data_IF_273104768431
#
_entry.id   IF_273104768431
#
_cell.length_a   1.000
_cell.length_b   1.000
_cell.length_c   1.000
_cell.angle_alpha   90.00
_cell.angle_beta   90.00
_cell.angle_gamma   90.00
#
_symmetry.space_group_name_H-M   'P 1'
#
loop_
_entity.id
_entity.type
_entity.pdbx_description
1 polymer ?
#
# COMPACT_ATOMS: atom_id res chain seq x y z
N UNK A 1 3.05 -19.16 9.98
CA UNK A 1 2.87 -18.26 9.13
C UNK A 1 4.47 -18.24 8.41
N UNK A 2 4.20 -18.07 6.73
CA UNK A 2 5.26 -18.25 5.87
C UNK A 2 6.38 -17.41 5.93
N UNK A 3 7.39 -17.78 6.34
CA UNK A 3 8.98 -17.46 6.53
C UNK A 3 9.03 -16.00 5.30
N UNK A 4 9.88 -15.09 5.21
CA UNK A 4 10.11 -14.57 4.39
C UNK A 4 11.28 -14.14 4.43
N UNK A 5 12.47 -13.96 3.18
CA UNK A 5 13.81 -13.49 3.12
C UNK A 5 13.75 -12.54 2.52
N UNK A 6 13.40 -11.50 3.52
CA UNK A 6 13.52 -9.93 2.61
C UNK A 6 15.05 -9.49 3.67
N UNK A 7 15.73 -8.67 3.03
CA UNK A 7 16.33 -8.28 3.01
C UNK A 7 17.04 -7.04 2.87
N UNK A 8 17.38 -5.70 3.30
CA UNK A 8 17.89 -4.31 2.49
C UNK A 8 18.35 -4.35 1.65
N UNK A 9 18.81 -3.54 0.16
CA UNK A 9 19.19 -3.58 -1.20
C UNK A 9 21.05 -3.42 -0.62
N UNK A 10 21.55 -4.06 -1.24
CA UNK A 10 22.92 -4.27 -1.24
C UNK A 10 23.60 -2.43 -1.35
N UNK A 11 24.67 -2.31 -1.16
CA UNK A 11 25.28 -1.31 -0.60
C UNK A 11 26.34 -0.73 -1.65
N UNK A 12 26.72 -2.14 -2.63
CA UNK A 12 27.80 -2.36 -3.05
C UNK A 12 27.94 -1.08 -4.66
N UNK A 13 26.53 -0.45 -4.46
CA UNK A 13 26.52 0.29 -6.04
C UNK A 13 26.38 1.48 -5.61
N UNK A 14 26.19 1.88 -4.62
CA UNK A 14 25.82 3.06 -3.62
C UNK A 14 26.74 4.34 -4.31
N UNK A 15 27.57 4.32 -4.18
CA UNK A 15 28.55 5.37 -4.33
C UNK A 15 29.10 5.62 -5.62
N UNK A 16 28.76 4.05 -6.44
CA UNK A 16 28.68 4.46 -8.13
C UNK A 16 27.25 5.07 -8.49
N UNK A 17 26.24 4.73 -8.09
CA UNK A 17 24.97 5.33 -8.24
C UNK A 17 24.64 6.75 -7.98
N UNK A 18 25.39 7.59 -6.29
CA UNK A 18 25.74 8.95 -6.32
C UNK A 18 26.55 9.24 -7.30
N UNK A 19 27.40 8.98 -7.51
CA UNK A 19 28.88 9.59 -8.57
C UNK A 19 27.84 9.40 -9.93
N UNK A 20 27.13 8.08 -10.80
CA UNK A 20 26.49 8.73 -11.68
C UNK A 20 25.22 10.04 -11.78
N UNK A 21 24.25 10.19 -10.79
CA UNK A 21 23.60 10.91 -10.19
C UNK A 21 23.98 12.27 -10.78
N UNK A 22 25.03 12.33 -9.70
CA UNK A 22 25.87 13.89 -9.33
C UNK A 22 26.72 14.35 -11.00
N UNK A 23 27.00 13.50 -11.85
CA UNK A 23 27.81 13.38 -12.97
C UNK A 23 27.08 14.05 -14.11
N UNK A 24 25.36 13.80 -14.30
CA UNK A 24 24.31 14.20 -14.77
C UNK A 24 24.46 16.16 -14.97
N UNK A 25 23.95 16.85 -16.46
CA UNK A 25 24.66 17.68 -16.79
C UNK A 25 23.51 18.78 -15.66
N UNK A 26 23.04 18.98 -14.55
CA UNK A 26 22.73 19.80 -13.63
C UNK A 26 23.70 20.41 -12.40
N UNK A 27 23.39 21.10 -11.36
CA UNK A 27 23.51 21.60 -10.49
C UNK A 27 23.01 20.29 -9.34
N UNK A 28 24.25 19.75 -8.53
CA UNK A 28 24.70 18.72 -7.60
C UNK A 28 23.46 19.11 -6.69
N UNK A 29 22.49 17.88 -6.47
CA UNK A 29 21.02 18.03 -5.45
C UNK A 29 19.63 18.76 -5.94
N UNK A 30 20.27 19.56 -7.56
CA UNK A 30 19.04 20.41 -8.03
C UNK A 30 17.64 19.54 -8.53
N UNK A 31 18.06 18.30 -9.05
CA UNK A 31 16.40 17.73 -9.18
C UNK A 31 15.63 17.04 -7.77
N UNK A 32 16.15 17.38 -6.81
CA UNK A 32 15.75 17.27 -5.27
C UNK A 32 15.83 15.46 -5.24
N UNK A 33 13.82 15.33 -4.60
CA UNK A 33 13.58 13.98 -4.19
C UNK A 33 13.84 13.11 -5.49
N UNK A 34 13.71 13.57 -6.84
CA UNK A 34 14.41 12.51 -8.29
C UNK A 34 15.09 11.59 -8.11
N UNK A 35 15.84 12.23 -7.53
CA UNK A 35 17.64 12.07 -7.38
C UNK A 35 17.38 10.71 -6.29
N UNK A 36 16.77 11.12 -5.19
CA UNK A 36 16.77 10.28 -4.36
C UNK A 36 15.96 8.62 -4.94
N UNK A 37 14.77 9.18 -5.34
CA UNK A 37 13.75 7.92 -5.85
C UNK A 37 14.99 7.09 -7.12
N UNK A 38 15.91 7.76 -8.39
CA UNK A 38 16.40 6.94 -8.84
C UNK A 38 17.46 5.95 -8.16
N UNK A 39 18.15 6.73 -6.85
CA UNK A 39 18.97 6.15 -6.12
C UNK A 39 18.65 4.61 -5.58
N UNK A 40 17.06 5.42 -5.16
CA UNK A 40 16.68 4.03 -4.57
C UNK A 40 16.14 3.17 -5.39
N UNK A 41 15.60 3.24 -6.65
CA UNK A 41 15.43 1.96 -7.30
C UNK A 41 16.71 1.81 -8.14
N UNK A 42 17.31 2.72 -8.33
CA UNK A 42 18.82 1.74 -8.92
C UNK A 42 19.93 0.56 -7.77
N UNK A 43 19.21 0.91 -6.64
CA UNK A 43 19.90 -0.34 -5.57
C UNK A 43 18.62 -1.05 -5.15
N UNK A 44 17.29 -0.95 -5.58
CA UNK A 44 16.51 -1.93 -5.12
C UNK A 44 16.83 -3.03 -6.86
N UNK A 45 16.85 -2.77 -7.75
CA UNK A 45 17.34 -3.42 -9.09
C UNK A 45 18.95 -3.93 -8.93
N UNK A 46 19.73 -3.62 -8.10
CA UNK A 46 21.46 -3.41 -8.59
C UNK A 46 21.85 -3.31 -9.78
N UNK A 47 21.32 -1.98 -10.37
CA UNK A 47 21.90 -1.63 -11.72
C UNK A 47 22.16 0.20 -11.13
N UNK A 48 22.92 0.51 -12.44
CA UNK A 48 23.04 2.20 -12.65
C UNK A 48 21.94 2.36 -14.12
N UNK A 49 21.24 1.64 -14.62
CA UNK A 49 20.52 2.22 -15.67
C UNK A 49 18.98 1.04 -14.94
N UNK A 50 18.27 1.39 -14.05
CA UNK A 50 16.85 0.60 -13.41
C UNK A 50 16.17 1.06 -14.86
N UNK A 51 15.15 0.52 -15.07
CA UNK A 51 14.07 0.11 -15.67
C UNK A 51 12.27 -0.39 -15.05
N UNK A 52 11.79 0.20 -14.99
CA UNK A 52 9.61 0.02 -14.72
C UNK A 52 9.16 -0.73 -15.80
N UNK A 53 9.28 -1.92 -15.00
CA UNK A 53 8.33 -2.90 -15.94
C UNK A 53 7.26 -3.45 -16.32
N UNK A 54 6.18 -3.41 -16.79
CA UNK A 54 4.98 -3.97 -16.50
C UNK A 54 4.37 -3.43 -15.61
N UNK A 55 3.89 -1.94 -15.01
CA UNK A 55 3.20 -2.15 -13.89
C UNK A 55 2.14 -2.42 -13.69
N UNK A 56 1.74 -3.20 -12.41
CA UNK A 56 0.41 -3.97 -11.99
C UNK A 56 0.05 -2.73 -10.46
N UNK A 57 -1.27 -2.56 -10.93
CA UNK A 57 -2.05 -2.61 -9.35
C UNK A 57 -3.07 -3.34 -9.11
N UNK A 58 -2.95 -4.48 -8.11
CA UNK A 58 -3.49 -5.61 -7.08
C UNK A 58 -4.35 -4.63 -6.20
N UNK A 59 -5.53 -5.03 -6.62
CA UNK A 59 -6.70 -4.79 -5.39
C UNK A 59 -7.72 -5.55 -4.64
N UNK A 60 -6.97 -5.94 -3.65
CA UNK A 60 -7.57 -7.00 -2.84
C UNK A 60 -9.23 -5.86 -2.07
N UNK A 61 -9.99 -6.87 -1.98
CA UNK A 61 -11.31 -6.65 -1.74
C UNK A 61 -12.16 -7.52 -0.27
N UNK A 62 -12.66 -6.98 0.87
CA UNK A 62 -13.05 -7.89 1.92
C UNK A 62 -14.28 -6.81 2.44
N UNK A 63 -15.14 -7.46 2.82
CA UNK A 63 -15.95 -6.78 3.81
C UNK A 63 -15.58 -6.85 5.58
N UNK A 64 -16.39 -6.04 6.22
CA UNK A 64 -15.77 -5.70 7.72
C UNK A 64 -16.84 -6.20 8.77
N UNK A 65 -16.33 -7.10 9.84
CA UNK A 65 -17.65 -7.05 10.46
C UNK A 65 -18.31 -6.03 11.32
N UNK A 66 -17.28 -5.02 11.40
CA UNK A 66 -17.13 -4.00 12.41
C UNK A 66 -18.05 -2.90 11.61
N UNK A 67 -18.73 -2.87 10.51
CA UNK A 67 -19.60 -2.07 9.83
C UNK A 67 -21.16 -2.38 10.43
N UNK A 68 -21.37 -3.24 11.04
CA UNK A 68 -22.54 -3.67 11.98
C UNK A 68 -22.81 -2.81 13.09
N UNK A 69 -21.70 -2.22 13.42
CA UNK A 69 -21.88 -1.44 14.78
C UNK A 69 -22.03 0.37 14.08
N UNK A 70 -22.02 0.54 12.81
CA UNK A 70 -22.31 1.94 12.45
C UNK A 70 -21.32 3.03 12.12
N UNK A 71 -19.94 2.17 12.34
CA UNK A 71 -18.63 2.85 12.04
C UNK A 71 -18.31 3.77 10.50
N UNK A 72 -19.61 3.37 9.87
CA UNK A 72 -19.28 4.25 8.16
C UNK A 72 -20.77 5.03 7.75
N UNK A 73 -21.18 5.32 6.93
CA UNK A 73 -22.42 5.72 6.58
C UNK A 73 -22.70 4.66 5.29
N UNK A 74 -21.33 4.53 4.64
CA UNK A 74 -21.72 3.27 3.24
C UNK A 74 -22.17 2.60 3.83
N UNK A 75 -22.99 1.41 2.78
CA UNK A 75 -23.80 0.17 2.89
C UNK A 75 -22.46 -0.33 2.65
N UNK A 76 -22.90 -2.39 3.26
CA UNK A 76 -21.66 -3.30 3.38
C UNK A 76 -21.88 -3.44 1.65
N UNK A 77 -22.91 -3.17 0.97
CA UNK A 77 -23.55 -3.87 -0.69
C UNK A 77 -22.45 -3.01 -1.55
N UNK A 78 -21.81 -2.17 -0.85
CA UNK A 78 -20.38 -0.58 -1.79
C UNK A 78 -19.25 -1.63 -1.98
N UNK A 79 -18.83 -2.62 -1.13
CA UNK A 79 -17.83 -3.42 -1.81
C UNK A 79 -17.77 -4.14 -2.99
N UNK A 80 -18.95 -5.09 -2.96
CA UNK A 80 -18.89 -5.84 -4.09
C UNK A 80 -19.56 -5.04 -5.63
N UNK A 81 -20.71 -4.09 -5.14
CA UNK A 81 -20.67 -2.96 -6.46
C UNK A 81 -19.95 -2.22 -6.96
N UNK A 82 -19.22 -1.98 -6.37
CA UNK A 82 -17.31 -1.67 -7.03
C UNK A 82 -16.82 -2.53 -7.92
N UNK A 83 -17.11 -3.56 -6.90
CA UNK A 83 -15.63 -4.84 -7.80
C UNK A 83 -16.78 -5.03 -9.37
N UNK A 84 -18.33 -5.04 -9.05
CA UNK A 84 -18.72 -5.13 -10.72
C UNK A 84 -18.32 -3.83 -11.77
N UNK A 85 -18.57 -2.47 -10.72
CA UNK A 85 -18.20 -1.65 -11.53
C UNK A 85 -16.36 -1.65 -11.95
N UNK A 86 -15.69 -1.95 -11.40
CA UNK A 86 -14.36 -2.32 -11.89
C UNK A 86 -13.96 -3.14 -13.13
N UNK A 87 -15.04 -3.84 -12.92
CA UNK A 87 -14.46 -5.18 -13.77
C UNK A 87 -15.38 -4.20 -15.36
N UNK A 88 -16.51 -3.24 -15.76
CA UNK A 88 -16.63 -2.91 -16.49
C UNK A 88 -15.82 -1.24 -17.14
N UNK A 89 -14.72 -1.34 -16.18
CA UNK A 89 -13.69 -0.11 -16.20
C UNK A 89 -13.93 1.15 -15.92
N UNK A 90 -15.05 1.45 -14.75
CA UNK A 90 -15.97 1.72 -14.22
C UNK A 90 -15.39 2.97 -12.78
N UNK A 91 -14.57 2.53 -12.42
CA UNK A 91 -13.99 2.73 -11.34
C UNK A 91 -12.41 4.25 -11.50
N UNK A 92 -12.66 4.96 -10.72
CA UNK A 92 -11.19 5.62 -10.74
C UNK A 92 -9.82 5.46 -11.09
N UNK A 93 -9.48 4.25 -9.97
CA UNK A 93 -8.48 2.92 -10.69
C UNK A 93 -8.80 2.70 -12.13
N UNK A 94 -9.53 2.18 -12.81
CA UNK A 94 -9.78 2.06 -14.09
C UNK A 94 -9.14 3.20 -15.20
N UNK A 95 -9.55 4.31 -14.33
CA UNK A 95 -9.11 5.48 -15.86
C UNK A 95 -7.66 5.50 -15.44
N UNK A 96 -7.29 5.50 -14.17
CA UNK A 96 -5.46 5.78 -13.86
C UNK A 96 -4.77 4.49 -14.39
N UNK A 97 -4.95 3.27 -13.97
CA UNK A 97 -4.86 2.17 -14.85
C UNK A 97 -4.50 2.21 -15.89
N UNK A 98 -5.71 2.56 -16.86
CA UNK A 98 -5.48 3.24 -18.42
C UNK A 98 -4.40 4.20 -19.04
N UNK A 99 -4.50 5.02 -18.25
CA UNK A 99 -3.62 6.13 -18.39
C UNK A 99 -2.09 5.94 -18.02
N UNK A 100 -1.60 5.43 -17.36
CA UNK A 100 -0.63 4.80 -17.02
C UNK A 100 0.05 3.82 -17.08
N UNK A 101 -0.78 2.59 -18.64
CA UNK A 101 -0.73 1.56 -18.18
C UNK A 101 -0.40 0.31 -17.04
N UNK A 102 -1.31 0.91 -16.00
CA UNK A 102 -0.82 -0.78 -14.97
C UNK A 102 -2.23 -1.49 -15.40
N UNK A 103 -1.77 -2.70 -15.68
CA UNK A 103 -2.21 -3.90 -15.33
C UNK A 103 -3.46 -3.68 -14.06
N UNK A 104 -4.63 -3.67 -14.14
CA UNK A 104 -5.53 -3.91 -13.02
C UNK A 104 -5.68 -5.39 -12.61
N UNK A 105 -5.34 -5.92 -11.30
CA UNK A 105 -5.70 -7.30 -11.03
C UNK A 105 -7.16 -7.27 -9.97
N UNK A 106 -8.48 -7.09 -9.74
CA UNK A 106 -9.54 -7.80 -8.94
C UNK A 106 -9.39 -8.61 -8.08
N UNK A 107 -9.06 -8.76 -6.55
CA UNK A 107 -8.51 -10.04 -5.90
C UNK A 107 -9.92 -10.06 -4.97
N UNK A 108 -10.81 -10.93 -5.18
CA UNK A 108 -11.57 -11.28 -4.03
C UNK A 108 -11.09 -11.71 -2.81
N UNK A 109 -10.72 -11.47 -1.51
CA UNK A 109 -10.27 -11.45 -0.45
C UNK A 109 -11.16 -12.33 0.86
N UNK A 110 -12.72 -11.32 0.57
CA UNK A 110 -13.00 -11.55 1.42
C UNK A 110 -14.24 -11.22 1.34
N UNK A 111 -15.40 -10.69 0.46
CA UNK A 111 -15.93 -9.89 -0.18
C UNK A 111 -17.40 -11.03 -0.12
N UNK A 112 -18.45 -10.31 0.92
CA UNK A 112 -20.15 -11.13 1.52
C UNK A 112 -20.57 -10.92 0.05
N UNK A 113 -20.48 -11.69 -0.96
CA UNK A 113 -21.44 -11.20 -2.00
C UNK A 113 -20.77 -13.38 -2.74
N UNK A 114 -21.71 -13.57 -3.78
CA UNK A 114 -21.02 -14.52 -4.57
C UNK A 114 -20.59 -13.63 -5.53
N UNK A 115 -19.74 -13.08 -6.25
CA UNK A 115 -18.83 -12.53 -7.06
C UNK A 115 -18.78 -13.52 -8.53
N UNK A 116 -19.10 -12.92 -9.69
CA UNK A 116 -19.13 -13.32 -10.90
C UNK A 116 -17.73 -13.68 -11.34
N UNK A 117 -17.32 -14.69 -11.16
CA UNK A 117 -15.46 -14.97 -11.17
C UNK A 117 -15.11 -14.84 -12.40
N UNK A 118 -16.02 -15.84 -13.54
CA UNK A 118 -15.81 -15.37 -14.58
C UNK A 118 -15.31 -13.93 -15.55
N UNK A 119 -15.65 -12.55 -14.64
CA UNK A 119 -15.82 -11.22 -15.49
C UNK A 119 -14.18 -10.78 -14.59
N UNK A 120 -13.24 -11.44 -14.47
CA UNK A 120 -12.19 -11.34 -14.19
C UNK A 120 -11.76 -10.96 -13.07
N UNK A 121 -12.42 -11.57 -12.06
CA UNK A 121 -11.97 -11.07 -10.46
C UNK A 121 -11.90 -12.56 -9.81
N UNK A 122 -10.38 -11.88 -9.55
CA UNK A 122 -9.61 -13.55 -9.33
C UNK A 122 -9.89 -14.18 -7.48
N UNK A 123 -10.65 -15.57 -7.63
CA UNK A 123 -11.01 -16.01 -6.38
C UNK A 123 -9.61 -16.00 -5.48
N UNK A 124 -9.78 -15.20 -4.50
CA UNK A 124 -8.99 -15.30 -3.46
C UNK A 124 -9.39 -15.69 -2.03
N UNK A 125 -11.20 -15.79 -2.20
CA UNK A 125 -11.84 -15.67 -0.87
C UNK A 125 -11.93 -16.66 0.07
N UNK A 126 -11.14 -15.96 1.15
CA UNK A 126 -10.87 -16.98 2.34
C UNK A 126 -12.48 -16.94 3.54
N UNK A 127 -13.11 -16.01 3.58
CA UNK A 127 -14.21 -16.22 4.23
C UNK A 127 -14.92 -14.61 3.59
N UNK A 128 -16.35 -14.59 3.70
CA UNK A 128 -17.41 -13.33 3.93
C UNK A 128 -17.60 -13.06 4.94
N UNK A 129 -16.74 -11.99 4.83
CA UNK A 129 -16.10 -10.83 5.79
C UNK A 129 -15.44 -11.53 6.74
N UNK A 130 -14.93 -10.01 7.44
CA UNK A 130 -13.90 -10.72 8.46
C UNK A 130 -15.48 -10.96 9.65
N UNK A 131 -15.27 -11.25 10.97
CA UNK A 131 -15.28 -11.13 12.11
C UNK A 131 -15.77 -9.99 12.61
N UNK A 132 -16.50 -9.49 13.69
CA UNK A 132 -16.72 -7.80 14.48
C UNK A 132 -15.61 -8.42 15.76
N UNK A 133 -14.82 -7.23 15.31
CA UNK A 133 -13.38 -7.17 16.49
C UNK A 133 -13.80 -6.41 17.60
N UNK A 134 -15.02 -6.17 17.78
CA UNK A 134 -15.85 -5.63 18.92
C UNK A 134 -15.88 -6.24 20.04
N UNK A 135 -16.67 -7.80 19.23
CA UNK A 135 -16.73 -9.47 20.07
C UNK A 135 -15.71 -10.26 20.49
N UNK A 136 -14.93 -10.22 18.90
CA UNK A 136 -14.19 -11.51 18.49
C UNK A 136 -13.38 -11.30 17.60
N UNK A 137 -12.00 -11.55 17.50
CA UNK A 137 -11.25 -11.82 16.33
C UNK A 137 -11.70 -11.52 15.03
N UNK A 138 -11.21 -10.51 14.48
CA UNK A 138 -11.32 -10.82 12.87
C UNK A 138 -11.26 -11.64 11.97
N UNK A 139 -10.73 -12.60 12.51
CA UNK A 139 -10.13 -13.58 11.54
C UNK A 139 -9.63 -14.94 12.85
N UNK A 140 -9.43 -15.91 11.97
CA UNK A 140 -8.62 -16.74 12.96
C UNK A 140 -6.86 -17.21 12.32
N UNK A 141 -6.19 -17.80 12.96
CA UNK A 141 -5.14 -17.59 12.76
C UNK A 141 -4.53 -18.34 11.74
N UNK A 142 -5.40 -19.30 10.60
CA UNK A 142 -5.29 -20.21 9.92
C UNK A 142 -5.71 -19.14 8.75
N UNK A 143 -7.03 -18.49 8.73
CA UNK A 143 -7.81 -17.49 8.10
C UNK A 143 -6.59 -16.28 7.75
N UNK A 144 -5.69 -15.86 8.82
CA UNK A 144 -4.72 -14.67 8.59
C UNK A 144 -3.55 -15.41 7.67
N UNK A 145 -3.18 -16.66 7.79
CA UNK A 145 -2.21 -17.44 7.13
C UNK A 145 -2.53 -17.81 5.54
N UNK A 146 -3.58 -18.07 5.98
CA UNK A 146 -4.05 -17.96 4.08
C UNK A 146 -4.45 -17.19 3.22
N UNK A 147 -4.50 -15.47 3.68
CA UNK A 147 -4.96 -14.13 3.66
C UNK A 147 -3.21 -14.18 2.89
N UNK A 148 -2.19 -14.19 3.85
CA UNK A 148 -0.80 -14.25 3.51
C UNK A 148 0.01 -14.48 2.20
N UNK A 149 -0.42 -15.83 2.72
CA UNK A 149 0.22 -16.72 1.27
C UNK A 149 -0.76 -16.63 0.08
N UNK A 150 -1.92 -16.09 -0.47
CA UNK A 150 -2.59 -16.12 -1.30
C UNK A 150 -2.52 -14.49 -1.49
N UNK A 151 -2.61 -13.10 -0.99
CA UNK A 151 -1.42 -12.19 -1.64
C UNK A 151 -0.01 -12.65 -1.98
N UNK A 152 0.37 -13.47 -1.26
CA UNK A 152 2.05 -13.63 -1.78
C UNK A 152 1.66 -14.15 -3.28
N UNK A 153 1.09 -15.54 -3.25
CA UNK A 153 0.71 -15.99 -4.39
C UNK A 153 0.12 -14.96 -6.33
N UNK A 154 -0.38 -14.28 -5.49
CA UNK A 154 -0.69 -13.50 -6.64
C UNK A 154 0.73 -12.45 -6.73
N UNK A 155 1.41 -12.02 -6.21
CA UNK A 155 3.01 -11.02 -6.41
C UNK A 155 3.79 -12.36 -7.25
N UNK A 156 3.94 -13.31 -6.95
CA UNK A 156 4.61 -14.16 -7.94
C UNK A 156 4.16 -14.01 -9.18
N UNK A 157 3.24 -14.86 -9.20
CA UNK A 157 2.49 -14.12 -10.52
C UNK A 157 2.03 -13.02 -11.37
N UNK A 158 2.61 -12.04 -10.52
CA UNK A 158 2.90 -10.59 -11.63
C UNK A 158 4.13 -10.51 -11.88
N UNK A 159 4.93 -11.56 -10.91
CA UNK A 159 6.65 -11.23 -11.29
C UNK A 159 7.17 -12.24 -12.21
N UNK A 160 6.25 -13.63 -12.66
CA UNK A 160 6.21 -14.21 -13.87
C UNK A 160 5.49 -13.21 -14.76
N UNK A 161 4.68 -12.73 -14.87
CA UNK A 161 4.21 -11.91 -16.09
C UNK A 161 5.13 -10.37 -16.21
N UNK A 162 6.86 -10.97 -15.67
CA UNK A 162 7.82 -9.73 -15.96
C UNK A 162 7.36 -8.33 -14.84
N UNK A 163 6.50 -8.12 -14.37
CA UNK A 163 6.71 -6.99 -13.75
C UNK A 163 7.61 -6.58 -12.67
N UNK A 164 7.97 -5.88 -12.45
CA UNK A 164 9.20 -5.06 -11.24
C UNK A 164 8.89 -3.71 -10.37
N UNK A 165 7.57 -3.44 -10.82
CA UNK A 165 6.61 -2.38 -9.60
C UNK A 165 5.21 -2.67 -9.51
N UNK A 166 4.94 -2.63 -8.37
CA UNK A 166 3.52 -2.92 -8.21
C UNK A 166 2.84 -1.64 -7.32
N UNK A 167 2.06 -1.40 -7.33
CA UNK A 167 1.06 -0.49 -6.42
C UNK A 167 -0.35 -1.63 -5.87
N UNK A 168 -0.45 -1.05 -4.42
CA UNK A 168 -1.78 -1.84 -3.95
C UNK A 168 -2.72 -1.25 -3.76
N UNK A 169 -4.34 -1.54 -3.68
CA UNK A 169 -5.46 -0.88 -3.72
C UNK A 169 -5.84 -1.60 -2.79
N UNK A 170 -7.14 -1.12 -2.36
CA UNK A 170 -7.87 -1.78 -1.20
C UNK A 170 -9.43 -1.40 -1.93
N UNK A 171 -10.70 -2.58 -1.70
CA UNK A 171 -11.59 -1.86 -1.45
C UNK A 171 -12.71 -2.56 -0.38
N UNK A 172 -12.82 -1.69 0.85
CA UNK A 172 -13.51 -2.38 2.10
C UNK A 172 -14.42 -1.50 3.43
N UNK A 173 -15.74 -1.49 2.89
CA UNK A 173 -16.35 -1.11 3.49
C UNK A 173 -15.72 -0.89 4.95
N UNK A 174 -15.63 0.05 5.91
CA UNK A 174 -14.98 0.34 7.37
C UNK A 174 -13.70 0.10 7.77
N UNK A 175 -12.88 -0.40 6.46
CA UNK A 175 -11.12 -0.52 6.74
C UNK A 175 -10.77 0.48 7.35
N UNK A 176 -11.37 1.68 7.30
CA UNK A 176 -10.25 3.04 7.75
C UNK A 176 -10.49 3.02 9.45
N UNK A 177 -11.67 2.04 9.53
CA UNK A 177 -11.67 1.61 11.33
C UNK A 177 -10.34 0.90 11.98
N UNK A 178 -10.16 -0.30 10.98
CA UNK A 178 -9.36 -1.11 11.15
C UNK A 178 -7.80 -0.58 11.09
N UNK A 179 -7.38 0.22 10.22
CA UNK A 179 -6.61 1.22 9.76
C UNK A 179 -6.24 1.92 11.10
N UNK A 180 -7.35 2.60 11.35
CA UNK A 180 -7.42 3.62 12.88
C UNK A 180 -6.43 2.87 13.81
N UNK A 181 -6.97 1.59 14.65
CA UNK A 181 -6.54 0.99 15.33
C UNK A 181 -5.45 0.56 14.93
N UNK A 182 -4.69 -0.12 14.06
CA UNK A 182 -3.32 -0.61 13.69
C UNK A 182 -2.49 0.71 13.96
N UNK A 183 -2.80 2.18 13.50
CA UNK A 183 -1.66 2.92 13.68
C UNK A 183 -2.02 3.48 14.79
N UNK A 184 -2.60 3.42 15.77
CA UNK A 184 -2.51 3.53 17.02
C UNK A 184 -1.81 2.57 17.74
N UNK A 185 -1.86 0.85 17.35
CA UNK A 185 -0.88 0.07 18.41
C UNK A 185 0.09 0.05 17.37
N UNK A 186 0.72 0.21 16.84
CA UNK A 186 1.98 0.22 15.74
C UNK A 186 2.56 1.47 16.29
N UNK A 187 2.32 2.90 16.37
CA UNK A 187 2.70 3.85 16.24
C UNK A 187 2.64 4.71 17.56
N UNK A 188 1.96 4.24 18.61
CA UNK A 188 1.60 4.73 19.83
C UNK A 188 0.80 6.07 19.75
N UNK A 189 0.81 6.49 18.36
CA UNK A 189 -0.18 8.09 18.59
C UNK A 189 -1.73 7.63 19.31
N UNK A 190 -1.90 8.71 19.99
CA UNK A 190 -3.52 8.90 20.42
C UNK A 190 -4.34 8.25 19.38
N UNK A 191 -5.54 7.65 19.80
CA UNK A 191 -7.02 6.61 18.64
C UNK A 191 -7.41 7.96 17.90
N UNK A 192 -7.58 9.03 19.34
CA UNK A 192 -8.37 10.21 18.44
C UNK A 192 -8.14 10.93 17.67
N UNK A 193 -6.62 10.72 17.31
CA UNK A 193 -5.67 11.12 16.07
C UNK A 193 -5.57 10.33 15.11
N UNK A 194 -6.18 9.70 15.18
CA UNK A 194 -6.04 8.27 13.85
C UNK A 194 -7.37 7.77 13.41
N UNK A 195 -8.14 8.23 14.29
CA UNK A 195 -9.95 8.17 13.84
C UNK A 195 -9.86 9.57 12.82
N UNK A 196 -10.65 9.33 11.36
CA UNK A 196 -10.79 10.30 10.47
C UNK A 196 -12.08 10.18 10.09
N UNK A 197 -13.06 10.77 9.48
CA UNK A 197 -14.40 10.79 8.93
C UNK A 197 -14.63 9.94 7.68
N UNK A 198 -13.12 9.03 7.07
CA UNK A 198 -13.61 7.94 6.06
C UNK A 198 -13.98 8.49 5.12
N UNK A 199 -15.18 7.70 4.64
CA UNK A 199 -16.30 7.70 3.70
C UNK A 199 -17.37 9.44 3.72
N UNK A 200 -16.76 9.86 4.43
CA UNK A 200 -17.63 11.45 4.95
C UNK A 200 -18.32 11.25 5.95
N UNK A 201 -18.12 10.39 7.32
CA UNK A 201 -18.59 11.07 8.37
C UNK A 201 -18.86 12.68 8.58
N UNK A 202 -19.89 12.83 9.66
CA UNK A 202 -19.88 13.95 10.42
C UNK A 202 -19.16 13.72 11.96
N UNK A 203 -18.83 14.83 12.70
CA UNK A 203 -18.36 14.75 13.73
C UNK A 203 -19.15 13.59 14.68
N UNK A 204 -20.29 14.08 15.00
CA UNK A 204 -21.03 12.81 15.51
C UNK A 204 -20.81 11.14 15.18
N UNK A 205 -21.08 11.03 13.99
CA UNK A 205 -20.33 9.72 13.71
C UNK A 205 -18.48 9.44 13.59
N UNK A 206 -18.26 10.50 13.56
CA UNK A 206 -16.25 10.42 13.74
C UNK A 206 -16.36 10.02 15.76
N UNK A 207 -16.96 10.65 16.48
CA UNK A 207 -17.08 10.46 18.18
C UNK A 207 -17.49 9.07 17.92
N UNK A 208 -18.96 8.76 17.45
CA UNK A 208 -19.30 7.35 17.26
C UNK A 208 -18.59 6.12 17.35
N UNK A 209 -17.54 6.69 16.05
CA UNK A 209 -16.50 5.42 15.69
C UNK A 209 -15.48 5.21 16.58
N UNK A 210 -15.11 6.04 17.34
CA UNK A 210 -14.25 6.53 18.08
C UNK A 210 -14.38 5.98 19.22
N UNK A 211 -15.72 5.42 20.27
CA UNK A 211 -16.70 4.79 20.94
C UNK A 211 -15.79 4.01 20.87
N UNK A 212 -16.47 3.23 19.32
CA UNK A 212 -16.29 1.65 18.99
C UNK A 212 -14.91 1.00 18.98
N UNK A 213 -14.13 1.81 18.46
CA UNK A 213 -13.10 1.42 18.44
C UNK A 213 -12.32 1.21 19.95
N UNK A 214 -12.23 2.47 20.55
CA UNK A 214 -11.92 2.11 22.13
C UNK A 214 -12.23 0.90 22.62
N UNK A 215 -13.62 0.84 22.55
CA UNK A 215 -14.36 -0.65 23.23
C UNK A 215 -13.15 -2.22 22.78
N UNK A 216 -13.51 -1.51 21.53
CA UNK A 216 -13.14 -2.84 20.65
C UNK A 216 -11.23 -3.04 21.47
N UNK A 217 -10.23 -1.71 21.39
CA UNK A 217 -9.53 -2.07 22.24
C UNK A 217 -9.46 -2.04 23.61
N UNK A 218 -10.78 -2.04 24.72
CA UNK A 218 -10.65 -2.51 25.46
C UNK A 218 -11.00 -4.36 25.96
N UNK A 219 -11.56 -4.46 24.97
CA UNK A 219 -12.33 -5.98 24.69
C UNK A 219 -10.77 -7.06 24.25
N UNK A 220 -9.91 -6.48 23.86
CA UNK A 220 -8.80 -6.85 23.77
C UNK A 220 -7.98 -8.05 24.55
N UNK A 221 -8.04 -9.44 24.34
CA UNK A 221 -7.73 -9.98 25.28
C UNK A 221 -6.39 -10.59 24.37
N UNK A 222 -5.99 -10.03 23.97
CA UNK A 222 -4.88 -10.80 23.00
C UNK A 222 -3.36 -10.42 23.74
N UNK A 223 -1.86 -10.93 23.04
CA UNK A 223 -1.02 -10.92 23.46
C UNK A 223 -0.37 -9.06 23.35
N UNK A 224 -0.71 -8.44 22.27
CA UNK A 224 0.39 -7.26 21.89
C UNK A 224 1.18 -7.45 20.83
N UNK A 225 1.55 -8.97 20.79
CA UNK A 225 2.08 -9.06 19.17
C UNK A 225 1.74 -8.23 18.00
N UNK A 226 2.26 -8.14 17.24
CA UNK A 226 2.18 -7.45 15.90
C UNK A 226 1.31 -8.61 15.24
N UNK A 227 1.35 -9.54 15.02
CA UNK A 227 1.07 -10.67 14.64
C UNK A 227 -0.56 -10.79 14.88
N UNK A 228 -0.64 -10.59 16.06
CA UNK A 228 -1.93 -10.62 17.17
C UNK A 228 -2.63 -9.51 16.76
N UNK A 229 -2.18 -8.39 17.12
CA UNK A 229 -2.72 -7.18 16.49
C UNK A 229 -3.32 -7.02 15.31
N UNK A 230 -2.67 -7.93 14.27
CA UNK A 230 -2.76 -7.73 12.71
C UNK A 230 -4.04 -8.64 12.63
N UNK A 231 -4.35 -10.11 12.93
CA UNK A 231 -5.42 -11.16 12.83
C UNK A 231 -6.63 -10.17 13.90
N UNK A 232 -6.75 -9.94 14.91
CA UNK A 232 -7.28 -8.99 15.69
C UNK A 232 -7.85 -7.96 15.21
N UNK A 233 -7.34 -7.03 14.44
CA UNK A 233 -8.23 -5.90 14.13
C UNK A 233 -8.21 -5.71 12.56
N UNK A 234 -7.97 -6.52 11.53
CA UNK A 234 -7.13 -6.31 10.49
C UNK A 234 -8.33 -6.90 9.44
N UNK A 235 -8.62 -6.44 7.95
CA UNK A 235 -9.22 -7.08 7.27
C UNK A 235 -8.56 -7.76 6.36
N UNK A 236 -9.65 -9.10 5.69
CA UNK A 236 -8.99 -9.93 5.03
C UNK A 236 -7.82 -9.62 3.73
N UNK A 237 -8.45 -8.48 2.87
CA UNK A 237 -8.06 -7.28 2.17
C UNK A 237 -6.69 -7.11 2.81
N UNK A 238 -6.46 -6.47 3.74
CA UNK A 238 -5.38 -5.79 4.64
C UNK A 238 -4.35 -6.69 4.31
N UNK A 239 -4.60 -7.65 4.81
CA UNK A 239 -4.05 -8.90 5.06
C UNK A 239 -3.23 -9.62 4.50
N UNK A 240 -4.19 -9.82 3.55
CA UNK A 240 -3.67 -10.52 1.86
C UNK A 240 -2.50 -9.14 1.25
N UNK A 241 -2.73 -7.53 1.51
CA UNK A 241 -1.97 -6.89 0.93
C UNK A 241 -0.91 -6.84 1.80
N UNK A 242 -0.87 -7.36 2.72
CA UNK A 242 0.65 -7.54 3.97
C UNK A 242 1.57 -8.43 3.01
N UNK A 243 0.71 -9.89 3.32
CA UNK A 243 1.62 -11.01 2.16
C UNK A 243 1.94 -10.39 1.18
N UNK A 244 1.45 -9.27 -0.07
CA UNK A 244 1.79 -9.21 -1.07
C UNK A 244 2.88 -8.27 -1.03
N UNK A 245 2.93 -7.40 -0.13
CA UNK A 245 3.81 -6.40 -0.21
C UNK A 245 5.03 -7.22 0.68
N UNK A 246 5.17 -7.75 1.25
CA UNK A 246 6.30 -8.89 1.61
C UNK A 246 6.82 -9.86 0.16
N UNK A 247 6.26 -10.49 -0.15
CA UNK A 247 6.55 -10.99 -0.96
C UNK A 247 7.41 -10.16 -2.67
N UNK A 248 6.87 -9.09 -2.49
CA UNK A 248 6.98 -8.21 -3.28
C UNK A 248 8.65 -7.51 -2.97
N UNK A 249 8.72 -7.75 -1.71
CA UNK A 249 9.87 -7.16 -1.18
C UNK A 249 10.96 -8.40 -1.38
N UNK A 250 10.83 -9.36 -0.87
CA UNK A 250 11.39 -10.73 -1.51
C UNK A 250 11.61 -10.58 -2.97
N UNK A 251 10.91 -10.52 -4.02
CA UNK A 251 11.46 -10.61 -5.23
C UNK A 251 11.94 -9.54 -5.70
N UNK A 252 12.10 -8.11 -4.57
CA UNK A 252 13.04 -6.91 -5.36
C UNK A 252 12.22 -6.15 -6.42
N UNK A 253 10.93 -6.28 -6.06
CA UNK A 253 9.72 -5.46 -7.03
C UNK A 253 9.55 -3.85 -6.00
N UNK A 254 9.89 -2.90 -6.79
CA UNK A 254 8.99 -1.86 -5.66
C UNK A 254 7.89 -1.64 -5.76
N UNK A 255 7.52 -1.51 -4.54
CA UNK A 255 5.91 -1.43 -4.07
C UNK A 255 5.72 0.20 -3.72
N UNK A 256 4.59 0.76 -4.64
CA UNK A 256 4.11 1.78 -4.44
C UNK A 256 2.85 2.13 -3.90
N UNK A 257 3.04 2.57 -2.73
CA UNK A 257 2.21 2.74 -1.54
C UNK A 257 0.92 3.79 -1.87
N UNK A 258 -0.43 3.66 -1.75
CA UNK A 258 -1.35 4.84 -1.90
C UNK A 258 -1.58 5.17 -0.51
N UNK A 259 -2.56 5.46 -0.14
CA UNK A 259 -3.29 6.03 1.04
C UNK A 259 -3.18 5.19 2.46
N UNK A 260 -4.27 6.07 3.28
CA UNK A 260 -3.82 5.64 4.29
C UNK A 260 -4.34 4.45 4.71
N UNK A 261 -4.70 3.38 4.18
CA UNK A 261 -5.33 1.83 4.28
C UNK A 261 -3.89 1.43 3.77
N UNK A 262 -3.42 1.47 2.28
CA UNK A 262 -2.07 0.48 2.24
C UNK A 262 -1.27 1.17 3.14
N UNK A 263 -0.83 2.28 3.10
CA UNK A 263 0.25 2.56 4.54
C UNK A 263 0.26 2.07 5.69
N UNK A 264 -1.17 2.10 6.38
CA UNK A 264 -1.65 0.79 7.49
C UNK A 264 -0.84 -0.39 7.23
N UNK A 265 -1.20 -1.03 6.22
CA UNK A 265 -0.88 -2.29 5.40
C UNK A 265 0.65 -2.64 5.84
N UNK A 266 1.33 -1.60 4.82
CA UNK A 266 2.95 -1.81 4.74
C UNK A 266 3.85 -1.70 6.23
N UNK A 267 2.77 -0.62 7.31
CA UNK A 267 3.31 -0.11 8.74
C UNK A 267 3.28 -1.42 9.08
N UNK A 268 2.00 -2.60 9.17
CA UNK A 268 2.00 -3.75 9.43
C UNK A 268 3.16 -4.78 9.41
N UNK A 269 2.89 -4.53 8.22
CA UNK A 269 4.36 -5.88 7.07
C UNK A 269 5.47 -5.60 7.73
N UNK A 270 6.07 -3.87 8.26
CA UNK A 270 7.17 -3.51 8.74
C UNK A 270 7.27 -3.80 9.88
N UNK A 271 6.79 -3.72 10.96
CA UNK A 271 6.25 -4.73 12.37
C UNK A 271 7.10 -5.86 12.23
N UNK A 272 6.64 -6.87 11.06
CA UNK A 272 7.31 -7.98 10.69
C UNK A 272 8.52 -8.30 10.49
N UNK A 273 8.67 -7.62 9.34
CA UNK A 273 9.99 -7.18 8.51
C UNK A 273 10.36 -5.99 8.23
N UNK A 274 11.17 -5.35 9.10
CA UNK A 274 11.46 -3.81 8.54
C UNK A 274 12.24 -3.57 7.76
N UNK A 275 12.73 -4.31 7.19
CA UNK A 275 13.26 -4.16 5.56
C UNK A 275 12.96 -3.62 4.20
N UNK A 276 11.12 -4.29 4.79
CA UNK A 276 10.26 -4.40 3.66
C UNK A 276 10.27 -2.92 3.29
N UNK A 277 10.50 -1.43 4.57
CA UNK A 277 10.49 -0.54 4.00
C UNK A 277 11.84 -0.02 2.79
N UNK A 278 12.26 -0.69 2.70
CA UNK A 278 13.68 -0.12 2.13
C UNK A 278 13.04 -0.23 0.33
N UNK A 279 12.15 -0.73 -0.02
CA UNK A 279 11.09 -1.53 -0.90
C UNK A 279 10.03 -0.41 -1.52
N UNK A 280 9.92 0.28 -0.48
CA UNK A 280 8.37 0.96 -0.61
C UNK A 280 8.64 2.52 -1.19
N UNK A 281 7.62 3.00 -2.39
CA UNK A 281 7.55 4.43 -2.53
C UNK A 281 6.71 4.70 -1.83
N UNK A 282 6.36 5.93 -1.38
CA UNK A 282 4.91 6.71 -0.68
C UNK A 282 4.15 7.52 -2.06
N UNK A 283 3.64 6.89 -2.37
CA UNK A 283 2.49 7.82 -3.93
C UNK A 283 2.00 9.27 -3.29
N UNK A 284 1.36 9.22 -2.43
CA UNK A 284 0.51 10.67 -1.93
C UNK A 284 0.57 10.41 -0.55
N UNK A 285 0.30 11.98 0.25
CA UNK A 285 -0.37 12.55 1.42
C UNK A 285 -1.98 12.31 0.95
N UNK A 286 -2.79 11.56 1.86
CA UNK A 286 -4.20 12.03 1.87
C UNK A 286 -4.51 13.23 2.70
N UNK A 287 -6.11 13.53 2.49
CA UNK A 287 -6.69 14.79 3.02
C UNK A 287 -7.14 13.91 4.68
N UNK A 288 -6.84 13.01 4.59
CA UNK A 288 -7.18 12.36 5.98
C UNK A 288 -5.34 12.78 7.23
N UNK A 289 -6.07 13.18 8.21
CA UNK A 289 -5.49 14.06 9.30
C UNK A 289 -4.63 12.98 9.79
N UNK A 290 -4.83 11.57 9.59
CA UNK A 290 -4.28 10.63 10.14
C UNK A 290 -3.28 10.37 9.65
N UNK A 291 -3.43 10.21 7.94
CA UNK A 291 -2.47 9.64 7.06
C UNK A 291 -1.04 10.68 7.48
N UNK A 292 -0.90 12.00 7.31
CA UNK A 292 0.15 12.40 7.83
C UNK A 292 0.97 11.88 9.07
N UNK A 293 0.52 12.42 10.26
CA UNK A 293 0.93 11.82 11.25
C UNK A 293 1.30 10.10 11.25
N UNK A 294 0.63 9.55 10.36
CA UNK A 294 1.13 8.16 10.09
C UNK A 294 2.87 8.11 9.09
N UNK A 295 2.56 8.84 7.89
CA UNK A 295 3.75 8.89 7.23
C UNK A 295 5.34 9.73 7.88
N UNK A 296 4.32 9.94 8.78
CA UNK A 296 5.73 11.18 10.08
C UNK A 296 6.31 9.87 10.73
N UNK A 297 5.27 9.55 11.25
CA UNK A 297 5.73 8.29 12.83
C UNK A 297 6.61 7.24 11.45
N UNK A 298 6.87 6.59 10.38
CA UNK A 298 7.40 5.91 9.55
C UNK A 298 8.30 7.23 8.75
N UNK A 299 8.65 8.29 9.40
CA UNK A 299 9.81 8.70 8.31
C UNK A 299 9.91 8.29 6.80
N UNK A 300 8.25 8.56 6.26
CA UNK A 300 7.81 8.86 4.62
C UNK A 300 7.89 9.51 4.27
N UNK A 301 8.37 10.02 3.22
CA UNK A 301 8.34 11.04 1.99
C UNK A 301 7.42 10.84 0.67
N UNK A 302 5.90 11.45 1.04
CA UNK A 302 4.93 10.95 -0.14
C UNK A 302 5.00 11.97 -1.16
N UNK A 303 5.40 11.28 -2.51
CA UNK A 303 5.29 12.26 -4.00
C UNK A 303 4.47 13.16 -4.23
N UNK A 304 3.09 12.61 -3.70
CA UNK A 304 2.21 13.76 -3.99
C UNK A 304 1.34 14.55 -2.96
N UNK A 305 1.01 15.96 -2.79
CA UNK A 305 -0.23 16.11 -1.57
C UNK A 305 -1.21 16.64 -2.50
N UNK A 306 -2.58 15.93 -2.76
CA UNK A 306 -3.60 16.42 -3.66
C UNK A 306 -4.23 16.37 -3.20
N UNK A 307 -4.54 16.44 -1.59
CA UNK A 307 -5.87 16.17 -0.99
C UNK A 307 -6.51 14.73 -1.56
N UNK A 308 -6.45 13.43 -1.68
CA UNK A 308 -6.61 12.37 -2.01
C UNK A 308 -7.28 11.43 -1.32
N UNK A 309 -8.42 10.96 -1.44
CA UNK A 309 -9.07 10.08 -0.23
C UNK A 309 -9.83 9.13 -0.79
N UNK A 310 -9.48 8.67 -2.14
CA UNK A 310 -10.96 7.39 -3.35
C UNK A 310 -10.02 5.94 -2.25
N UNK A 311 -8.99 5.74 -2.44
CA UNK A 311 -7.88 4.45 -1.91
C UNK A 311 -7.53 3.71 -3.29
N UNK A 312 -8.11 2.43 -3.02
CA UNK A 312 -8.20 2.04 -4.58
C UNK A 312 -6.97 1.25 -5.61
N UNK A 313 -5.79 2.30 -4.58
CA UNK A 313 -4.76 2.33 -5.23
C UNK A 313 -4.12 3.76 -6.60
N UNK A 314 -5.20 4.44 -6.32
CA UNK A 314 -5.64 6.04 -7.02
C UNK A 314 -4.33 6.62 -7.10
N UNK A 315 -4.22 6.85 -6.05
CA UNK A 315 -2.90 7.85 -5.30
C UNK A 315 -1.43 7.13 -5.52
N UNK A 316 -1.16 6.25 -5.63
CA UNK A 316 -0.03 5.30 -6.12
C UNK A 316 0.33 5.28 -7.63
N UNK A 317 -0.40 4.86 -8.62
CA UNK A 317 -0.63 5.27 -9.49
C UNK A 317 -0.66 6.62 -10.12
N UNK A 318 -1.52 7.75 -9.59
CA UNK A 318 -1.00 9.13 -9.94
C UNK A 318 0.32 9.75 -9.70
N UNK A 319 1.13 8.90 -8.65
CA UNK A 319 2.18 8.74 -8.18
C UNK A 319 3.30 8.92 -9.42
N UNK A 320 2.99 7.48 -10.36
CA UNK A 320 4.35 6.74 -10.69
C UNK A 320 4.58 7.44 -12.00
N UNK A 321 4.37 8.75 -12.78
CA UNK A 321 4.62 9.51 -13.90
C UNK A 321 6.80 10.40 -12.79
N UNK A 322 6.22 10.66 -11.94
CA UNK A 322 6.96 11.01 -10.93
C UNK A 322 8.11 9.99 -10.60
N UNK A 323 7.92 8.53 -10.35
CA UNK A 323 8.62 7.78 -10.43
C UNK A 323 9.35 7.07 -11.75
N UNK A 324 8.76 7.27 -12.76
CA UNK A 324 9.29 7.04 -14.39
C UNK A 324 10.15 8.12 -14.76
N UNK A 325 9.89 9.82 -13.97
CA UNK A 325 10.53 10.17 -14.26
C UNK A 325 12.00 10.18 -13.92
N UNK A 326 11.69 9.84 -12.10
CA UNK A 326 13.38 9.95 -11.63
C UNK A 326 13.95 8.64 -12.50
N UNK A 327 13.76 7.50 -12.97
CA UNK A 327 14.24 6.26 -13.75
C UNK A 327 14.62 6.93 -15.43
N UNK A 328 14.03 7.51 -15.78
CA UNK A 328 14.45 8.25 -17.12
C UNK A 328 15.71 9.58 -16.97
N UNK A 329 15.75 10.18 -15.75
CA UNK A 329 16.40 11.33 -15.49
C UNK A 329 17.94 10.67 -15.19
N UNK A 330 18.18 9.24 -14.65
CA UNK A 330 19.24 8.99 -14.81
C UNK A 330 19.78 8.19 -15.51
N UNK A 331 18.89 7.61 -17.22
CA UNK A 331 18.90 6.91 -17.79
C UNK A 331 19.07 8.03 -19.45
N UNK A 332 18.36 8.99 -19.10
CA UNK A 332 18.72 10.01 -20.59
C UNK A 332 19.15 11.38 -20.53
N UNK A 333 19.49 11.47 -18.95
CA UNK A 333 20.07 12.57 -19.29
C UNK A 333 21.80 13.06 -19.37
N UNK A 334 22.05 13.66 -20.56
CA UNK A 334 23.65 13.60 -20.58
C UNK A 334 24.55 13.88 -19.44
N UNK A 335 25.57 13.68 -19.51
CA UNK A 335 27.04 13.66 -18.25
C UNK A 335 27.83 15.10 -18.63
N UNK A 336 27.90 15.46 -17.67
CA UNK A 336 29.01 17.13 -18.24
C UNK A 336 30.23 16.45 -19.23
N UNK A 337 30.92 15.54 -18.81
CA UNK A 337 31.57 15.25 -20.09
C UNK A 337 31.11 14.94 -21.45
N UNK A 338 30.03 14.26 -21.56
CA UNK A 338 29.42 13.74 -22.78
C UNK A 338 28.89 15.13 -23.37
N UNK A 339 28.17 16.25 -22.29
CA UNK A 339 27.78 17.22 -23.11
C UNK A 339 29.05 18.51 -23.59
N UNK A 340 30.03 17.77 -23.23
CA UNK A 340 31.43 18.96 -23.35
C UNK A 340 31.07 20.58 -21.95
N UNK A 341 30.05 20.23 -21.11
CA UNK A 341 29.87 21.08 -20.00
C UNK A 341 31.38 21.00 -18.90
N UNK A 342 31.73 22.22 -18.46
CA UNK A 342 32.69 22.15 -17.43
C UNK A 342 31.92 22.57 -15.94
N UNK A 343 32.05 21.17 -15.31
CA UNK A 343 31.93 20.49 -14.42
C UNK A 343 32.54 21.89 -13.25
N UNK A 344 31.82 22.11 -12.90
CA UNK A 344 31.99 23.02 -11.53
C UNK A 344 32.13 23.05 -10.00
N UNK A 345 31.80 21.71 -9.39
CA UNK A 345 32.06 21.29 -8.11
C UNK A 345 32.55 19.92 -8.20
#
# INVERSE_FOLDING_TARGET
MRKFAISKPDKKIYEVLVDKINNLTKPKGSLGHLEELALQIGMIQQTLSPSLKHPQNILFAADHGIVEEGVTLSPKEVTWQQLINFTRGGGGVNLFCRQHNFTLKLVDAGVDYELPYEKGIINMKVRRGTRNYLYEAAMTEEEMELCVERGSAIVRQCYEEGSNILSFGEMGVGNTSSSSIWMHCFTAIPLDKCVGPGAGLNDEGIMHKLKILKKSLENYKGNGAPLDIIRYFGGLEMVMAIGAMLQAAELKMIILVDGFIMTNSILAASKLYPDVLDYAIFGHCGDESGHKLLLEAMNAKPLLDLGLRLGEGTGAICAYPIVDSAVRMINEMETFQKASITKYF
#
